data_IF_088455140228
#
_entry.id   IF_088455140228
#
_cell.length_a   1.000
_cell.length_b   1.000
_cell.length_c   1.000
_cell.angle_alpha   90.00
_cell.angle_beta   90.00
_cell.angle_gamma   90.00
#
_symmetry.space_group_name_H-M   'P 1'
#
loop_
_entity.id
_entity.type
_entity.pdbx_description
1 polymer ?
#
# COMPACT_ATOMS: atom_id res chain seq x y z
N UNK A 1 15.18 12.40 -9.81
CA UNK A 1 14.97 12.60 -8.21
C UNK A 1 14.97 11.55 -7.65
N UNK A 2 15.53 11.04 -6.35
CA UNK A 2 15.65 10.22 -5.54
C UNK A 2 14.57 10.89 -4.07
N UNK A 3 13.43 9.72 -4.39
CA UNK A 3 12.34 10.41 -3.83
C UNK A 3 12.09 10.39 -2.08
N UNK A 4 13.38 10.14 -1.80
CA UNK A 4 13.76 10.46 -0.11
C UNK A 4 14.45 9.21 0.35
N UNK A 5 15.00 9.24 1.52
CA UNK A 5 15.38 8.27 2.18
C UNK A 5 14.12 7.23 3.42
N UNK A 6 14.76 6.29 3.62
CA UNK A 6 13.62 5.83 4.68
C UNK A 6 13.76 7.28 5.95
N UNK A 7 14.82 7.75 6.56
CA UNK A 7 14.86 9.10 7.35
C UNK A 7 13.84 9.98 7.23
N UNK A 8 13.69 10.48 5.76
CA UNK A 8 12.53 11.77 5.78
C UNK A 8 11.09 10.87 5.38
N UNK A 9 11.31 9.86 5.24
CA UNK A 9 9.95 9.15 5.55
C UNK A 9 9.30 9.00 7.01
N UNK A 10 10.16 8.58 8.00
CA UNK A 10 10.27 8.60 9.05
C UNK A 10 9.74 9.99 9.82
N UNK A 11 10.50 11.05 9.80
CA UNK A 11 10.18 12.52 9.90
C UNK A 11 9.13 13.13 9.38
N UNK A 12 8.30 12.61 7.90
CA UNK A 12 7.47 13.22 7.81
C UNK A 12 6.14 12.23 8.01
N UNK A 13 6.23 10.93 8.42
CA UNK A 13 5.36 10.49 9.36
C UNK A 13 4.84 11.20 10.95
N UNK A 14 6.04 11.34 11.43
CA UNK A 14 6.07 12.30 13.05
C UNK A 14 5.36 13.54 12.75
N UNK A 15 6.02 14.11 11.52
CA UNK A 15 5.15 15.49 11.59
C UNK A 15 3.58 15.35 10.87
N UNK A 16 3.17 14.65 9.95
CA UNK A 16 2.02 14.24 9.21
C UNK A 16 1.05 13.95 10.94
N UNK A 17 1.89 13.52 11.77
CA UNK A 17 0.85 12.92 13.10
C UNK A 17 0.67 13.96 13.95
N UNK A 18 1.77 14.82 13.96
CA UNK A 18 1.52 15.61 14.99
C UNK A 18 0.84 17.17 14.65
N UNK A 19 0.42 17.13 13.16
CA UNK A 19 -0.26 17.93 12.67
C UNK A 19 -1.55 17.55 12.67
N UNK A 20 -2.45 16.56 13.48
CA UNK A 20 -3.25 16.27 13.58
C UNK A 20 -4.42 15.13 12.17
N UNK A 21 -3.38 14.45 11.14
CA UNK A 21 -3.54 13.91 10.44
C UNK A 21 -4.46 12.11 11.61
N UNK A 22 -5.47 12.24 10.69
CA UNK A 22 -6.32 10.99 11.09
C UNK A 22 -6.17 10.07 10.01
N UNK A 23 -5.06 9.94 8.65
CA UNK A 23 -5.52 9.26 7.88
C UNK A 23 -3.97 9.80 7.08
N UNK A 24 -3.16 8.76 6.80
CA UNK A 24 -1.42 9.07 6.34
C UNK A 24 -1.43 8.43 5.30
N UNK A 25 -1.47 8.95 3.91
CA UNK A 25 -1.01 8.16 2.80
C UNK A 25 0.19 7.65 2.47
N UNK A 26 0.71 6.86 2.34
CA UNK A 26 2.12 6.93 2.11
C UNK A 26 2.03 5.82 0.25
N UNK A 27 2.60 7.00 -0.39
CA UNK A 27 2.24 6.31 -2.14
C UNK A 27 3.93 6.18 -2.31
N UNK A 28 4.67 6.18 -1.44
CA UNK A 28 6.49 5.30 -1.88
C UNK A 28 6.68 4.50 -1.08
N UNK A 29 7.08 3.67 -1.87
CA UNK A 29 8.02 2.41 -1.13
C UNK A 29 9.16 2.38 -1.43
N UNK A 30 10.00 1.80 -0.83
CA UNK A 30 11.71 1.01 -0.79
C UNK A 30 11.59 -0.13 -0.29
N UNK A 31 11.80 -0.60 -1.74
CA UNK A 31 12.41 -1.88 -1.87
C UNK A 31 13.51 -2.32 -1.16
N UNK A 32 14.15 -3.31 -0.18
CA UNK A 32 14.95 -3.80 0.00
C UNK A 32 15.29 -5.18 0.03
N UNK A 33 16.66 -5.48 -0.36
CA UNK A 33 16.62 -6.88 -0.32
C UNK A 33 17.17 -7.52 0.92
N UNK A 34 15.90 -8.74 1.68
CA UNK A 34 16.10 -9.29 2.48
C UNK A 34 16.88 -9.81 3.19
N UNK A 35 18.06 -10.29 2.19
CA UNK A 35 19.47 -10.69 2.36
C UNK A 35 20.42 -9.81 3.23
N UNK A 36 20.22 -8.14 2.94
CA UNK A 36 20.92 -6.94 3.48
C UNK A 36 20.14 -5.82 3.79
N UNK A 37 19.28 -5.89 5.14
CA UNK A 37 18.38 -5.24 5.97
C UNK A 37 19.30 -3.62 5.91
N UNK A 38 18.50 -2.58 5.29
CA UNK A 38 18.99 -1.38 5.76
C UNK A 38 18.05 -0.89 7.17
N UNK A 39 18.68 -0.12 8.21
CA UNK A 39 18.42 0.29 9.31
C UNK A 39 17.23 0.73 9.45
N UNK A 40 15.61 0.25 9.76
CA UNK A 40 14.27 0.86 9.67
C UNK A 40 14.03 1.28 11.01
N UNK A 41 14.89 1.54 12.23
CA UNK A 41 14.10 1.72 13.39
C UNK A 41 13.70 2.82 13.75
N UNK A 42 14.61 3.95 13.09
CA UNK A 42 13.37 5.50 13.18
C UNK A 42 12.05 5.22 11.91
N UNK A 43 11.93 4.82 11.18
CA UNK A 43 10.80 4.67 10.88
C UNK A 43 9.84 3.78 11.51
N UNK A 44 9.69 2.46 11.56
CA UNK A 44 9.61 1.84 12.59
C UNK A 44 8.58 2.57 14.07
N UNK A 45 9.65 3.33 14.53
CA UNK A 45 9.11 3.80 15.74
C UNK A 45 8.29 5.21 15.35
N UNK A 46 8.30 5.48 14.19
CA UNK A 46 7.50 7.19 13.87
C UNK A 46 6.39 6.11 13.28
N UNK A 47 6.22 5.10 12.82
CA UNK A 47 4.94 4.43 12.30
C UNK A 47 4.22 3.71 13.75
N UNK A 48 4.67 3.19 14.59
CA UNK A 48 4.24 2.88 15.80
C UNK A 48 3.57 4.59 16.74
N UNK A 49 4.33 5.21 16.81
CA UNK A 49 3.96 6.51 16.80
C UNK A 49 2.79 6.96 16.47
N UNK A 50 2.46 7.66 15.08
CA UNK A 50 1.87 7.56 14.54
C UNK A 50 0.09 6.51 14.36
N UNK A 51 0.13 5.56 14.60
CA UNK A 51 -0.35 4.15 14.75
C UNK A 51 -0.95 4.59 16.14
N UNK A 52 -0.32 4.23 17.17
CA UNK A 52 -0.57 3.64 18.65
C UNK A 52 -1.00 5.25 19.39
N UNK A 53 0.24 6.39 19.33
CA UNK A 53 -0.11 7.58 20.14
C UNK A 53 -0.82 8.50 19.65
N UNK A 54 -0.71 8.57 18.24
CA UNK A 54 -1.48 9.46 17.50
C UNK A 54 -2.96 8.90 16.94
N UNK A 55 -3.45 8.29 17.17
CA UNK A 55 -4.20 7.24 16.37
C UNK A 55 -4.38 8.03 15.13
N UNK A 56 -3.43 7.57 14.05
CA UNK A 56 -3.30 7.94 12.61
C UNK A 56 -3.70 6.08 12.12
N UNK A 57 -4.56 6.22 10.97
CA UNK A 57 -4.36 5.26 9.82
C UNK A 57 -3.29 5.80 9.37
N UNK A 58 -2.15 4.31 9.07
CA UNK A 58 -1.54 4.35 8.25
C UNK A 58 -1.67 3.49 6.46
N UNK A 59 -1.64 3.89 5.71
CA UNK A 59 -1.72 3.66 4.52
C UNK A 59 -0.96 3.47 3.74
N UNK A 60 -0.24 2.32 2.91
CA UNK A 60 1.04 2.43 2.06
C UNK A 60 0.92 1.58 0.92
N UNK A 61 1.47 2.07 -0.36
CA UNK A 61 1.68 1.06 -1.32
C UNK A 61 2.36 -0.38 -1.38
N UNK A 62 1.92 -1.26 -1.69
CA UNK A 62 2.73 -2.42 -1.60
C UNK A 62 4.35 -2.25 -2.41
N UNK A 63 4.13 -1.38 -3.56
CA UNK A 63 5.05 -1.49 -4.67
C UNK A 63 5.02 -1.78 -5.78
N UNK A 64 5.56 -1.43 -6.69
CA UNK A 64 5.72 -2.18 -8.03
C UNK A 64 7.09 -2.60 -8.87
N UNK A 65 6.60 -3.78 -9.13
CA UNK A 65 7.33 -4.31 -9.86
C UNK A 65 8.19 -4.75 -10.87
N UNK A 66 9.46 -4.19 -10.84
CA UNK A 66 10.64 -3.71 -11.63
C UNK A 66 10.80 -2.14 -11.89
N UNK A 67 10.43 -1.69 -10.37
CA UNK A 67 10.74 -0.34 -10.08
C UNK A 67 11.91 -0.48 -8.53
N UNK A 68 13.33 0.52 -8.89
CA UNK A 68 13.39 0.67 -8.27
C UNK A 68 14.31 -0.37 -6.59
N UNK A 69 14.40 -1.50 -7.35
CA UNK A 69 14.77 -2.90 -6.77
C UNK A 69 13.46 -3.54 -6.06
N UNK A 70 11.79 -3.20 -6.16
CA UNK A 70 11.03 -4.03 -6.03
C UNK A 70 10.64 -5.12 -7.09
N UNK A 71 10.95 -6.44 -6.56
CA UNK A 71 10.70 -7.28 -7.22
C UNK A 71 9.49 -8.38 -6.57
N UNK A 72 9.02 -9.48 -7.23
CA UNK A 72 7.80 -9.90 -6.23
C UNK A 72 8.71 -10.89 -5.08
N UNK A 73 7.62 -11.22 -4.43
CA UNK A 73 8.01 -12.04 -3.62
C UNK A 73 8.04 -13.39 -4.33
N UNK A 74 8.21 -14.81 -4.26
CA UNK A 74 7.64 -16.18 -4.27
C UNK A 74 6.25 -16.18 -3.57
N UNK A 75 5.21 -16.89 -4.53
CA UNK A 75 4.42 -17.59 -4.11
C UNK A 75 4.14 -18.34 -3.13
N UNK A 76 2.93 -18.28 -2.00
CA UNK A 76 2.83 -18.86 -1.24
C UNK A 76 3.58 -20.42 -0.98
N UNK A 77 4.15 -21.13 0.09
CA UNK A 77 4.36 -22.32 0.11
C UNK A 77 3.23 -23.54 0.55
N UNK A 78 2.64 -23.93 -0.53
CA UNK A 78 1.41 -24.75 0.20
C UNK A 78 1.68 -26.23 1.22
N UNK A 79 3.58 -26.54 1.03
CA UNK A 79 3.56 -27.56 1.90
C UNK A 79 4.62 -27.15 3.25
N UNK A 80 4.45 -25.58 3.26
CA UNK A 80 4.82 -25.11 5.02
C UNK A 80 3.62 -24.40 5.57
N UNK A 81 2.86 -25.02 6.27
CA UNK A 81 1.36 -24.45 6.64
C UNK A 81 1.98 -24.01 8.30
N UNK A 82 3.60 -23.68 8.82
CA UNK A 82 3.69 -23.07 9.75
C UNK A 82 3.82 -21.78 9.40
N UNK A 83 4.28 -21.50 8.56
CA UNK A 83 4.01 -19.92 7.71
C UNK A 83 3.45 -19.53 6.58
N UNK A 84 1.82 -19.94 7.07
CA UNK A 84 0.98 -19.53 6.12
C UNK A 84 1.04 -18.01 5.31
N UNK A 85 1.80 -17.53 5.36
CA UNK A 85 2.38 -16.11 4.34
C UNK A 85 3.85 -15.80 3.96
N UNK A 86 4.39 -17.01 4.16
CA UNK A 86 6.08 -17.20 3.57
C UNK A 86 6.62 -15.71 3.64
N UNK A 87 7.06 -15.43 5.13
CA UNK A 87 7.34 -14.78 5.98
C UNK A 87 8.68 -15.17 5.61
N UNK A 88 9.13 -16.57 5.54
CA UNK A 88 10.54 -16.74 5.50
C UNK A 88 10.79 -17.03 3.96
N UNK A 89 10.30 -16.39 3.11
CA UNK A 89 10.55 -16.84 1.40
C UNK A 89 10.99 -15.36 1.15
N UNK A 90 10.24 -14.53 2.10
CA UNK A 90 10.60 -13.13 1.32
C UNK A 90 11.89 -12.67 0.61
N UNK A 91 12.16 -12.21 -0.70
CA UNK A 91 13.16 -11.81 -1.07
C UNK A 91 13.43 -10.50 -0.99
N UNK A 92 12.49 -9.77 -0.89
CA UNK A 92 12.19 -8.23 -1.61
C UNK A 92 11.18 -7.86 -0.21
N UNK A 93 12.08 -6.87 0.94
CA UNK A 93 10.83 -6.37 1.47
C UNK A 93 10.70 -4.64 1.12
N UNK A 94 9.38 -4.62 1.22
CA UNK A 94 8.38 -3.36 1.04
C UNK A 94 8.57 -2.51 2.00
N UNK A 95 9.56 -1.33 2.12
CA UNK A 95 9.12 -0.62 3.40
C UNK A 95 8.23 0.48 2.94
N UNK A 96 7.24 1.15 3.99
CA UNK A 96 7.24 0.46 5.24
C UNK A 96 6.07 -0.40 4.90
N UNK A 97 5.55 -0.64 3.60
CA UNK A 97 4.60 -2.28 3.99
C UNK A 97 4.95 -3.10 4.78
N UNK A 98 5.94 -3.55 4.49
CA UNK A 98 6.14 -4.47 6.14
C UNK A 98 6.17 -4.37 7.53
N UNK A 99 5.44 -3.45 7.88
CA UNK A 99 5.34 -2.79 9.58
C UNK A 99 3.84 -3.31 9.31
N UNK A 100 3.39 -4.34 9.25
CA UNK A 100 1.73 -4.92 8.76
C UNK A 100 0.76 -4.45 10.28
N UNK A 101 1.64 -4.55 11.64
CA UNK A 101 1.10 -4.09 13.06
C UNK A 101 0.46 -2.97 12.78
N UNK A 102 1.55 -2.00 12.19
CA UNK A 102 0.87 -0.60 12.18
C UNK A 102 0.49 0.09 11.16
N UNK A 103 0.52 -0.74 9.63
CA UNK A 103 0.57 -0.14 8.36
C UNK A 103 -0.61 -1.07 7.26
N UNK A 104 -1.81 -0.36 6.94
CA UNK A 104 -2.67 -1.51 6.15
C UNK A 104 -1.46 -0.92 4.69
N UNK A 105 -0.75 -2.17 3.67
CA UNK A 105 -0.67 -2.28 3.12
C UNK A 105 -1.00 -2.57 1.95
N UNK A 106 -1.32 -1.78 0.60
CA UNK A 106 -2.31 -2.05 -0.78
C UNK A 106 -1.63 -2.44 -2.00
N UNK A 107 -1.96 -3.41 -2.47
CA UNK A 107 -1.97 -3.84 -3.84
C UNK A 107 -3.15 -3.25 -4.86
N UNK A 108 -2.69 -3.44 -6.07
CA UNK A 108 -3.35 -2.66 -6.93
C UNK A 108 -3.69 -3.53 -8.07
N UNK A 109 -5.31 -3.91 -8.01
CA UNK A 109 -6.06 -4.39 -9.32
C UNK A 109 -6.29 -3.43 -10.63
N UNK A 110 -6.96 -4.46 -11.46
CA UNK A 110 -7.14 -3.49 -12.57
C UNK A 110 -8.35 -3.52 -12.59
N UNK A 111 -9.22 -3.17 -13.68
CA UNK A 111 -10.65 -2.61 -13.98
C UNK A 111 -11.55 -4.01 -13.64
N UNK A 112 -11.50 -5.34 -13.97
CA UNK A 112 -11.98 -6.59 -13.63
C UNK A 112 -11.66 -7.10 -12.46
N UNK A 113 -10.95 -6.13 -11.37
CA UNK A 113 -10.83 -6.47 -10.50
C UNK A 113 -9.75 -7.57 -10.04
N UNK A 114 -9.23 -7.77 -10.90
CA UNK A 114 -7.69 -9.16 -10.95
C UNK A 114 -6.73 -8.49 -10.53
N UNK A 115 -5.96 -9.36 -9.90
CA UNK A 115 -4.60 -8.42 -9.29
C UNK A 115 -3.59 -8.09 -10.74
N UNK A 116 -3.14 -6.66 -10.59
CA UNK A 116 -2.31 -6.43 -11.72
C UNK A 116 -0.88 -7.19 -11.31
N UNK A 117 -0.04 -7.65 -12.65
CA UNK A 117 1.35 -8.32 -12.36
C UNK A 117 2.39 -7.61 -11.93
N UNK A 118 1.89 -6.19 -12.08
CA UNK A 118 2.61 -5.63 -11.42
C UNK A 118 2.65 -4.73 -10.19
N UNK A 119 2.02 -5.31 -9.22
CA UNK A 119 1.51 -5.37 -7.95
C UNK A 119 2.66 -6.08 -6.88
N UNK A 120 3.46 -5.39 -6.42
CA UNK A 120 4.44 -6.35 -5.48
C UNK A 120 4.01 -7.10 -4.57
N UNK A 121 3.79 -8.77 -4.46
CA UNK A 121 3.68 -9.65 -3.53
C UNK A 121 4.49 -9.61 -2.57
N UNK A 122 3.71 -10.00 -1.16
CA UNK A 122 4.14 -10.37 -0.26
C UNK A 122 3.07 -10.54 1.19
N UNK A 123 3.83 -10.80 2.56
CA UNK A 123 3.14 -11.23 3.27
C UNK A 123 2.26 -10.09 3.78
N UNK A 124 3.09 -8.70 4.13
CA UNK A 124 2.43 -8.02 4.70
C UNK A 124 1.41 -7.29 3.72
N UNK A 125 1.08 -7.52 2.42
CA UNK A 125 -0.37 -7.06 1.69
C UNK A 125 -1.89 -7.44 2.64
N UNK A 126 -2.00 -6.53 2.70
CA UNK A 126 -3.61 -6.43 3.33
C UNK A 126 -4.81 -6.50 2.56
N UNK A 127 -4.76 -5.23 1.65
CA UNK A 127 -6.46 -5.07 1.03
C UNK A 127 -5.61 -4.48 -0.59
N UNK A 128 -6.65 -3.83 -0.89
CA UNK A 128 -6.05 -3.54 -2.59
C UNK A 128 -7.89 -2.60 -3.26
N UNK A 129 -6.84 -2.13 -3.84
CA UNK A 129 -7.33 -1.06 -4.78
C UNK A 129 -7.14 -0.86 -6.14
N UNK A 130 -7.98 -0.55 -7.11
CA UNK A 130 -8.06 0.07 -8.49
C UNK A 130 -6.33 0.57 -8.62
N UNK A 131 -5.39 0.54 -9.50
CA UNK A 131 -4.27 0.80 -9.96
C UNK A 131 -3.78 1.10 -11.33
N UNK A 132 -5.05 0.84 -12.01
CA UNK A 132 -4.92 1.15 -13.36
C UNK A 132 -6.03 1.92 -13.89
N UNK A 133 -5.99 2.30 -15.25
CA UNK A 133 -6.99 3.92 -15.54
C UNK A 133 -7.56 4.81 -14.58
N UNK A 134 -6.51 5.17 -14.02
CA UNK A 134 -6.63 5.97 -13.12
C UNK A 134 -7.23 7.66 -13.82
N UNK A 135 -7.66 8.41 -13.26
CA UNK A 135 -7.98 9.85 -13.20
C UNK A 135 -7.71 10.96 -11.97
N UNK A 136 -7.05 11.60 -12.78
CA UNK A 136 -6.66 12.59 -11.45
C UNK A 136 -6.97 14.32 -11.81
N UNK A 137 -6.06 14.70 -10.77
CA UNK A 137 -6.28 16.53 -11.24
C UNK A 137 -5.15 16.85 -11.22
N UNK A 138 -4.81 17.46 -12.84
CA UNK A 138 -3.46 18.00 -12.96
C UNK A 138 -2.84 19.31 -11.90
N UNK A 139 -1.59 18.74 -11.69
CA UNK A 139 -0.98 20.40 -11.01
C UNK A 139 -0.99 21.49 -11.03
N UNK A 140 -1.10 21.56 -13.06
CA UNK A 140 -0.92 23.21 -13.54
C UNK A 140 -2.35 23.55 -13.70
N UNK A 141 -3.33 23.19 -13.52
CA UNK A 141 -4.60 24.06 -13.14
C UNK A 141 -6.36 22.90 -12.52
N UNK A 142 -5.75 22.28 -12.32
CA UNK A 142 -6.67 21.35 -11.61
C UNK A 142 -7.64 20.44 -12.83
N UNK A 143 -7.38 20.75 -14.04
CA UNK A 143 -8.24 19.73 -15.01
C UNK A 143 -8.20 17.99 -14.68
N UNK A 144 -8.95 17.32 -15.09
CA UNK A 144 -8.79 15.89 -15.03
C UNK A 144 -7.63 15.50 -16.19
N UNK A 145 -6.81 14.90 -15.51
CA UNK A 145 -5.95 13.78 -16.31
C UNK A 145 -6.13 12.24 -16.11
N UNK A 146 -5.29 11.56 -17.06
CA UNK A 146 -5.31 10.15 -16.96
C UNK A 146 -3.44 9.86 -17.26
N UNK A 147 -2.89 10.35 -18.08
CA UNK A 147 -1.65 9.85 -18.24
C UNK A 147 -0.68 11.39 -17.85
N UNK A 148 0.78 10.63 -18.21
CA UNK A 148 1.89 11.33 -17.91
C UNK A 148 1.86 11.60 -19.29
N UNK A 149 2.79 13.10 -20.25
CA UNK A 149 3.11 13.24 -21.08
C UNK A 149 4.32 12.37 -21.43
N UNK A 150 4.60 11.99 -22.83
CA UNK A 150 5.70 10.77 -23.44
C UNK A 150 6.88 11.80 -22.81
N UNK A 151 8.14 10.74 -22.27
CA UNK A 151 9.34 11.00 -22.29
C UNK A 151 10.21 11.33 -23.18
N UNK A 152 9.90 11.17 -24.64
CA UNK A 152 10.30 11.55 -25.77
C UNK A 152 9.56 11.52 -26.76
N UNK A 153 9.92 12.66 -27.90
CA UNK A 153 8.97 12.91 -29.02
C UNK A 153 8.82 12.01 -29.71
N UNK A 154 7.46 11.62 -29.80
CA UNK A 154 6.54 10.65 -30.68
C UNK A 154 6.56 9.52 -30.07
N UNK A 155 6.85 9.24 -28.34
CA UNK A 155 6.19 7.97 -27.61
C UNK A 155 5.03 8.74 -27.31
N UNK A 156 3.98 7.69 -26.82
CA UNK A 156 2.61 7.73 -26.06
C UNK A 156 2.52 8.18 -24.77
N UNK A 157 1.40 9.03 -24.41
CA UNK A 157 1.25 9.24 -23.24
C UNK A 157 1.81 7.98 -22.43
N UNK A 158 1.92 8.08 -21.57
CA UNK A 158 2.01 6.35 -20.22
C UNK A 158 0.88 7.14 -19.46
N UNK A 159 -0.09 5.95 -19.26
CA UNK A 159 -1.48 6.12 -18.60
C UNK A 159 -1.12 5.69 -17.19
N UNK A 160 -1.43 6.70 -15.96
CA UNK A 160 -1.50 6.16 -14.78
C UNK A 160 -1.77 5.40 -14.47
N UNK A 161 -0.92 4.18 -13.82
CA UNK A 161 -1.04 2.96 -13.21
C UNK A 161 -0.24 3.24 -11.51
N UNK A 162 -0.64 1.68 -10.59
CA UNK A 162 0.38 1.87 -9.60
C UNK A 162 0.27 1.59 -8.39
N UNK A 163 0.75 0.60 -7.50
CA UNK A 163 0.12 0.72 -6.00
C UNK A 163 -0.64 1.99 -5.52
N UNK A 164 0.51 2.95 -5.57
CA UNK A 164 0.59 4.50 -4.99
C UNK A 164 -0.90 5.12 -5.37
N UNK A 165 -1.68 5.03 -6.05
CA UNK A 165 -3.29 5.48 -6.61
C UNK A 165 -4.07 4.09 -5.51
N UNK A 166 -3.65 3.43 -5.86
CA UNK A 166 -4.56 2.30 -5.07
C UNK A 166 -4.83 2.76 -3.34
N UNK A 167 -3.70 3.22 -2.80
CA UNK A 167 -3.01 3.44 -1.58
C UNK A 167 -3.91 4.41 -1.34
N UNK A 168 -4.13 5.76 -2.13
CA UNK A 168 -4.63 6.49 -2.16
C UNK A 168 -6.47 6.91 -2.17
N UNK A 169 -6.86 5.53 -2.96
CA UNK A 169 -7.96 5.22 -2.69
C UNK A 169 -8.68 4.37 -1.36
N UNK A 170 -7.44 3.71 -1.21
CA UNK A 170 -7.95 3.36 0.47
C UNK A 170 -7.81 4.11 1.81
N UNK A 171 -7.36 4.93 1.41
CA UNK A 171 -6.97 6.33 2.30
C UNK A 171 -8.28 7.00 2.30
N UNK A 172 -8.76 7.23 1.23
CA UNK A 172 -10.17 8.10 1.13
C UNK A 172 -11.31 7.48 1.89
N UNK A 173 -11.18 5.73 1.75
CA UNK A 173 -12.18 4.52 2.33
C UNK A 173 -12.04 5.19 4.06
N UNK A 174 -10.66 5.21 4.30
CA UNK A 174 -10.27 5.11 5.77
C UNK A 174 -10.92 6.58 6.45
N UNK A 175 -10.79 7.70 5.75
CA UNK A 175 -11.30 8.66 6.23
C UNK A 175 -12.85 8.77 5.73
N UNK A 176 -13.67 7.90 4.92
CA UNK A 176 -15.03 7.85 4.97
C UNK A 176 -15.51 6.93 6.50
N UNK A 177 -14.60 6.13 6.78
CA UNK A 177 -15.11 5.19 7.46
C UNK A 177 -14.55 5.83 9.00
N UNK A 178 -13.77 6.81 9.48
CA UNK A 178 -13.95 7.74 10.53
C UNK A 178 -14.91 8.45 10.64
N UNK A 179 -15.31 9.70 9.66
CA UNK A 179 -16.04 10.20 9.31
C UNK A 179 -17.58 9.41 9.84
N UNK A 180 -17.35 8.39 9.24
CA UNK A 180 -18.69 7.78 9.85
C UNK A 180 -18.62 7.43 11.52
N UNK A 181 -17.83 6.37 11.80
CA UNK A 181 -17.41 5.83 13.38
C UNK A 181 -16.37 6.87 13.19
N UNK A 182 -16.34 7.93 14.23
CA UNK A 182 -15.41 8.81 14.71
C UNK A 182 -14.41 7.89 16.03
N UNK A 183 -15.25 7.39 16.80
CA UNK A 183 -14.85 6.82 17.94
C UNK A 183 -13.29 5.17 17.70
N UNK A 184 -13.95 5.09 16.80
CA UNK A 184 -12.94 3.82 16.05
C UNK A 184 -11.80 4.52 15.96
N UNK A 185 -10.89 3.45 16.51
CA UNK A 185 -9.44 3.22 16.61
C UNK A 185 -8.58 3.05 15.44
N UNK A 186 -7.25 3.38 15.16
CA UNK A 186 -6.89 3.15 13.84
C UNK A 186 -6.92 1.57 13.48
N UNK A 187 -6.47 0.90 14.35
CA UNK A 187 -6.37 -0.65 13.89
C UNK A 187 -7.88 -1.26 13.82
N UNK A 188 -8.86 -0.52 14.61
CA UNK A 188 -10.37 -0.72 14.17
C UNK A 188 -10.76 -0.53 12.89
N UNK A 189 -10.58 0.91 12.25
CA UNK A 189 -10.17 1.13 11.24
C UNK A 189 -10.19 -0.01 9.96
N UNK A 190 -8.65 -0.09 9.82
CA UNK A 190 -7.96 -1.18 9.47
C UNK A 190 -8.91 -2.43 9.64
N UNK A 191 -9.15 -2.89 10.97
CA UNK A 191 -9.88 -4.31 10.56
C UNK A 191 -11.19 -4.03 9.80
N UNK A 192 -11.63 -2.89 10.27
CA UNK A 192 -13.01 -2.56 9.29
C UNK A 192 -12.86 -3.15 7.98
N UNK A 193 -12.28 -2.49 7.33
CA UNK A 193 -11.57 -2.41 5.43
C UNK A 193 -11.46 -3.91 5.64
N UNK A 194 -10.43 -4.00 5.84
CA UNK A 194 -10.15 -5.81 5.90
C UNK A 194 -11.21 -6.77 5.55
N UNK A 195 -12.17 -6.46 7.15
CA UNK A 195 -13.10 -7.77 6.59
C UNK A 195 -14.23 -7.36 5.91
N UNK A 196 -14.51 -6.36 5.41
CA UNK A 196 -15.38 -5.85 4.51
C UNK A 196 -14.98 -5.84 3.49
N UNK A 197 -13.81 -6.02 2.77
CA UNK A 197 -12.78 -6.00 1.43
C UNK A 197 -13.90 -7.59 1.05
N UNK A 198 -14.02 -7.45 -0.17
CA UNK A 198 -14.50 -8.63 -1.21
C UNK A 198 -13.20 -9.99 -1.80
N UNK A 199 -13.91 -10.70 -0.83
CA UNK A 199 -12.33 -11.64 -1.80
C UNK A 199 -12.85 -12.39 -2.29
N UNK A 200 -11.35 -12.81 -3.21
CA UNK A 200 -11.60 -13.36 -4.32
C UNK A 200 -12.31 -14.77 -4.29
N UNK A 201 -12.99 -15.04 -5.54
CA UNK A 201 -13.87 -15.86 -5.50
C UNK A 201 -13.48 -17.46 -4.89
N UNK A 202 -14.50 -18.04 -4.79
CA UNK A 202 -14.41 -18.82 -3.52
C UNK A 202 -13.40 -20.55 -4.68
N UNK A 203 -12.16 -20.80 -3.91
CA UNK A 203 -11.66 -22.00 -3.83
C UNK A 203 -10.56 -22.04 -2.79
N UNK A 204 -10.06 -21.12 -2.54
CA UNK A 204 -8.95 -21.35 -1.82
C UNK A 204 -9.14 -20.57 0.18
N UNK A 205 -9.34 -20.61 0.91
CA UNK A 205 -9.07 -20.24 2.19
C UNK A 205 -7.92 -20.30 3.11
N UNK A 206 -7.03 -20.97 1.79
CA UNK A 206 -5.67 -21.13 1.90
C UNK A 206 -4.80 -20.39 1.04
N UNK A 207 -5.41 -19.61 -0.04
CA UNK A 207 -3.90 -18.96 -1.30
C UNK A 207 -4.25 -17.53 -0.47
N UNK A 208 -3.27 -17.43 -0.42
CA UNK A 208 -2.70 -16.15 0.35
C UNK A 208 -1.79 -15.02 -0.73
N UNK A 209 -2.43 -15.62 -2.34
CA UNK A 209 -1.39 -14.51 -3.18
C UNK A 209 -2.15 -13.29 -3.32
N UNK A 210 -2.60 -13.09 -2.76
CA UNK A 210 -3.85 -11.91 -2.61
C UNK A 210 -4.65 -11.52 -1.24
N UNK A 211 -3.94 -10.37 -0.70
CA UNK A 211 -4.56 -9.68 0.21
C UNK A 211 -5.85 -8.70 -1.05
N UNK A 212 -6.58 -9.09 -1.54
CA UNK A 212 -7.52 -8.75 -2.77
C UNK A 212 -8.32 -8.71 -1.70
N UNK A 213 -8.85 -6.91 -1.54
CA UNK A 213 -10.23 -6.48 -1.90
C UNK A 213 -10.58 -5.14 -2.11
N UNK A 214 -11.21 -4.83 -2.33
CA UNK A 214 -11.64 -3.34 -3.26
C UNK A 214 -12.84 -3.67 -1.43
N UNK A 215 -12.49 -1.66 -0.89
CA UNK A 215 -12.74 -1.81 -0.18
C UNK A 215 -14.28 -1.44 -0.34
N UNK A 216 -15.51 -1.93 0.32
CA UNK A 216 -16.80 -1.42 -0.19
C UNK A 216 -17.33 -0.32 0.65
N UNK A 217 -17.49 0.60 0.21
CA UNK A 217 -18.09 1.86 1.17
C UNK A 217 -19.50 1.95 1.90
N UNK A 218 -20.14 0.73 1.50
CA UNK A 218 -21.67 0.16 1.95
C UNK A 218 -21.62 -0.22 3.37
#
# INVERSE_FOLDING_TARGET
MKAGTLNTVARAVVHAANMGAKVINISVTACLPAVAPADQRALGAALWYAATVKDAVIVAAAGNDGEAGCDNNPMYDPLDPADPRDWHQVKVVSSPSWFSDYVLSVGAVDASGAPLDKSMSGPWVGVAAPGTHIMGLSPQGGGPVNAYPPSRPGEKNMPFWGTSFSAAYVSGVAALVRAKFPDLSAHQVINRIVQSAHNPPSGSTTEWDTGWSIPSPR
#
